data_IF_797460928208
#
_entry.id   IF_797460928208
#
_cell.length_a   1.000
_cell.length_b   1.000
_cell.length_c   1.000
_cell.angle_alpha   90.00
_cell.angle_beta   90.00
_cell.angle_gamma   90.00
#
_symmetry.space_group_name_H-M   'P 1'
#
loop_
_entity.id
_entity.type
_entity.pdbx_description
1 polymer ?
#
# COMPACT_ATOMS: atom_id res chain seq x y z
N UNK A 1 -33.96 -17.61 9.99
CA UNK A 1 -32.89 -18.03 9.56
C UNK A 1 -31.37 -17.43 10.20
N UNK A 2 -30.68 -17.33 9.77
CA UNK A 2 -29.09 -17.35 10.07
C UNK A 2 -29.07 -16.45 9.56
N UNK A 3 -28.42 -14.60 9.34
CA UNK A 3 -28.20 -13.73 8.62
C UNK A 3 -27.03 -13.79 8.83
N UNK A 4 -26.29 -14.45 7.55
CA UNK A 4 -25.37 -14.89 6.85
C UNK A 4 -24.87 -13.68 6.20
N UNK A 5 -25.59 -13.21 5.64
CA UNK A 5 -25.38 -11.56 4.87
C UNK A 5 -24.53 -10.65 5.33
N UNK A 6 -23.62 -10.75 6.45
CA UNK A 6 -23.01 -9.65 7.83
C UNK A 6 -21.47 -10.18 7.21
N UNK A 7 -21.71 -11.62 7.27
CA UNK A 7 -20.36 -12.38 7.26
C UNK A 7 -19.74 -12.14 5.98
N UNK A 8 -20.77 -12.88 4.89
CA UNK A 8 -20.21 -12.61 3.60
C UNK A 8 -19.91 -10.95 3.20
N UNK A 9 -20.57 -9.85 3.35
CA UNK A 9 -20.37 -8.58 3.59
C UNK A 9 -18.99 -8.54 3.54
N UNK A 10 -18.48 -8.68 5.12
CA UNK A 10 -16.78 -8.50 5.48
C UNK A 10 -15.77 -9.55 4.59
N UNK A 11 -16.36 -10.59 4.61
CA UNK A 11 -15.19 -11.33 3.43
C UNK A 11 -15.64 -11.24 2.00
N UNK A 12 -16.53 -10.25 1.42
CA UNK A 12 -16.30 -9.74 0.33
C UNK A 12 -15.91 -8.38 0.66
N UNK A 13 -15.98 -7.60 0.92
CA UNK A 13 -15.09 -6.33 1.33
C UNK A 13 -13.74 -6.40 1.61
N UNK A 14 -13.13 -6.85 2.22
CA UNK A 14 -12.36 -8.00 2.37
C UNK A 14 -11.18 -8.35 1.31
N UNK A 15 -11.79 -9.42 0.84
CA UNK A 15 -11.03 -9.82 -0.69
C UNK A 15 -11.21 -8.69 -1.64
N UNK A 16 -11.70 -7.58 -1.96
CA UNK A 16 -11.97 -6.73 -2.29
C UNK A 16 -10.91 -5.45 -1.94
N UNK A 17 -10.84 -5.37 -0.63
CA UNK A 17 -9.47 -4.54 -0.17
C UNK A 17 -8.14 -5.06 -0.28
N UNK A 18 -8.06 -6.57 -0.28
CA UNK A 18 -7.13 -7.32 -0.35
C UNK A 18 -6.83 -6.95 -2.09
N UNK A 19 -7.32 -7.50 -3.24
CA UNK A 19 -7.25 -6.75 -4.89
C UNK A 19 -6.63 -5.74 -4.91
N UNK A 20 -7.28 -4.70 -4.44
CA UNK A 20 -7.08 -3.20 -4.49
C UNK A 20 -5.69 -3.16 -3.81
N UNK A 21 -5.19 -3.66 -2.68
CA UNK A 21 -3.61 -3.04 -1.80
C UNK A 21 -2.32 -3.40 -2.83
N UNK A 22 -1.64 -2.52 -2.45
CA UNK A 22 -0.43 -2.26 -3.15
C UNK A 22 -0.15 -3.58 -2.47
N UNK A 23 0.87 -3.82 -3.35
CA UNK A 23 2.08 -5.66 -3.10
C UNK A 23 3.07 -5.13 -2.00
N UNK A 24 3.45 -4.31 -1.88
CA UNK A 24 4.40 -3.97 -1.33
C UNK A 24 3.67 -3.53 0.49
N UNK A 25 2.83 -2.72 0.32
CA UNK A 25 2.42 -2.61 1.67
C UNK A 25 1.76 -3.93 2.14
N UNK A 26 1.12 -4.86 1.30
CA UNK A 26 0.65 -6.21 1.90
C UNK A 26 1.92 -7.27 2.51
N UNK A 27 3.04 -6.90 2.27
CA UNK A 27 4.25 -7.34 2.62
C UNK A 27 5.07 -6.26 3.42
N UNK A 28 4.35 -5.06 4.52
CA UNK A 28 4.55 -4.53 5.64
C UNK A 28 4.31 -5.08 7.07
N UNK A 29 4.76 -5.22 8.19
CA UNK A 29 4.38 -5.53 9.20
C UNK A 29 3.42 -5.79 9.67
N UNK A 30 2.70 -3.67 9.71
CA UNK A 30 1.59 -3.22 10.41
C UNK A 30 0.41 -3.94 9.41
N UNK A 31 0.35 -4.38 7.81
CA UNK A 31 -0.46 -4.90 6.86
C UNK A 31 -0.58 -6.40 7.54
N UNK A 32 -0.06 -7.01 8.06
CA UNK A 32 0.09 -8.56 8.41
C UNK A 32 -0.67 -8.47 9.97
N UNK A 33 -0.47 -7.54 10.44
CA UNK A 33 -0.89 -7.61 12.12
C UNK A 33 -2.32 -7.23 11.60
N UNK A 34 -2.73 -6.02 11.06
CA UNK A 34 -4.21 -5.35 11.08
C UNK A 34 -4.91 -6.63 10.35
N UNK A 35 -3.89 -7.53 9.16
CA UNK A 35 -5.10 -8.56 8.28
C UNK A 35 -5.27 -9.89 9.31
N UNK A 36 -4.81 -10.32 10.30
CA UNK A 36 -4.50 -11.04 11.36
C UNK A 36 -5.89 -10.34 12.49
N UNK A 37 -5.35 -9.59 12.96
CA UNK A 37 -6.27 -9.25 13.93
C UNK A 37 -7.63 -9.05 13.17
N UNK A 38 -7.55 -8.84 12.17
CA UNK A 38 -9.25 -8.90 11.40
C UNK A 38 -9.91 -10.29 10.59
N UNK A 39 -8.94 -11.01 10.70
CA UNK A 39 -9.28 -12.80 10.69
C UNK A 39 -9.85 -13.13 12.13
N UNK A 40 -9.05 -12.61 13.10
CA UNK A 40 -9.68 -13.28 14.70
C UNK A 40 -10.83 -12.56 15.16
N UNK A 41 -11.00 -10.96 15.02
CA UNK A 41 -12.57 -10.13 15.15
C UNK A 41 -13.40 -10.77 14.59
N UNK A 42 -13.29 -10.93 13.23
CA UNK A 42 -14.29 -12.10 12.38
C UNK A 42 -14.88 -13.24 13.17
N UNK A 43 -13.73 -14.06 13.23
CA UNK A 43 -13.79 -15.68 13.97
C UNK A 43 -14.73 -15.49 14.84
N UNK A 44 -14.15 -14.28 16.02
CA UNK A 44 -15.01 -14.06 17.17
C UNK A 44 -16.24 -13.82 17.04
N UNK A 45 -16.29 -12.87 15.85
CA UNK A 45 -18.31 -12.62 15.31
C UNK A 45 -18.95 -13.16 15.45
N UNK A 46 -18.48 -14.39 14.50
CA UNK A 46 -18.85 -15.60 14.31
C UNK A 46 -19.55 -16.96 15.53
N UNK A 47 -18.49 -16.57 15.93
CA UNK A 47 -18.55 -17.48 17.31
C UNK A 47 -19.33 -17.42 18.31
N UNK A 48 -18.82 -16.15 18.48
CA UNK A 48 -20.26 -15.12 19.60
C UNK A 48 -21.88 -15.20 19.32
N UNK A 49 -21.58 -15.05 17.92
CA UNK A 49 -22.90 -15.09 17.16
C UNK A 49 -23.50 -16.32 17.01
N UNK A 50 -22.56 -17.50 17.16
CA UNK A 50 -23.20 -18.81 17.04
C UNK A 50 -23.77 -19.45 18.66
N UNK A 51 -22.88 -19.23 19.66
CA UNK A 51 -22.98 -20.13 20.98
C UNK A 51 -23.58 -18.92 21.52
N UNK A 52 -23.82 -17.56 21.36
CA UNK A 52 -24.39 -16.75 22.32
C UNK A 52 -25.38 -15.90 22.40
N UNK A 53 -26.19 -15.97 21.63
CA UNK A 53 -27.32 -15.43 20.86
C UNK A 53 -27.66 -14.41 22.06
N UNK A 54 -27.47 -14.59 23.18
CA UNK A 54 -28.55 -13.27 24.35
C UNK A 54 -27.60 -12.62 24.58
N UNK A 55 -26.53 -12.17 23.64
CA UNK A 55 -25.72 -11.26 24.29
C UNK A 55 -25.68 -10.33 23.31
N UNK A 56 -25.99 -9.56 22.67
CA UNK A 56 -26.42 -8.74 21.57
C UNK A 56 -25.71 -8.10 21.82
N UNK A 57 -25.15 -7.03 22.93
CA UNK A 57 -24.54 -6.05 23.46
C UNK A 57 -23.46 -6.39 23.10
N UNK A 58 -22.26 -7.55 23.22
CA UNK A 58 -20.91 -8.17 23.08
C UNK A 58 -20.65 -8.17 21.89
N UNK A 59 -22.08 -8.66 20.91
CA UNK A 59 -22.14 -8.99 19.55
C UNK A 59 -21.90 -7.65 18.80
N UNK A 60 -22.17 -6.73 19.11
CA UNK A 60 -22.15 -5.48 18.27
C UNK A 60 -21.21 -4.84 18.74
N UNK A 61 -20.61 -4.94 19.63
CA UNK A 61 -19.35 -4.23 20.17
C UNK A 61 -18.53 -5.03 19.32
N UNK A 62 -18.41 -6.28 19.05
CA UNK A 62 -17.27 -7.40 18.78
C UNK A 62 -17.36 -6.87 16.59
N UNK A 63 -19.16 -6.56 16.56
CA UNK A 63 -19.06 -5.92 15.05
C UNK A 63 -18.64 -4.56 14.61
N UNK A 64 -18.80 -3.62 15.66
CA UNK A 64 -17.94 -2.41 15.41
C UNK A 64 -16.42 -2.70 15.70
N UNK A 65 -15.35 -3.16 16.12
CA UNK A 65 -14.23 -3.28 16.48
C UNK A 65 -13.46 -4.33 14.87
N UNK A 66 -14.68 -5.17 14.51
CA UNK A 66 -14.33 -5.71 12.57
C UNK A 66 -14.61 -5.18 12.16
N UNK A 67 -15.33 -3.75 11.82
CA UNK A 67 -15.24 -2.88 10.95
C UNK A 67 -14.04 -1.80 11.02
N UNK A 68 -13.78 -1.24 12.26
CA UNK A 68 -12.52 -0.68 12.53
C UNK A 68 -11.45 -1.59 12.03
N UNK A 69 -11.04 -2.76 12.46
CA UNK A 69 -9.90 -4.03 11.85
C UNK A 69 -10.22 -3.76 10.83
N UNK A 70 -11.01 -3.96 9.28
CA UNK A 70 -11.41 -3.75 7.99
C UNK A 70 -10.73 -2.54 7.76
N UNK A 71 -11.40 -1.18 8.27
CA UNK A 71 -10.88 0.14 8.06
C UNK A 71 -9.09 0.21 8.30
N UNK A 72 -8.16 -0.40 9.45
CA UNK A 72 -7.03 -0.39 9.62
C UNK A 72 -6.20 -1.49 8.28
N UNK A 73 -7.05 -2.51 7.74
CA UNK A 73 -6.22 -3.13 6.94
C UNK A 73 -6.31 -2.45 5.84
N UNK A 74 -7.67 -1.61 5.10
CA UNK A 74 -7.29 -0.64 3.88
C UNK A 74 -6.18 0.28 4.16
N UNK A 75 -6.23 0.69 5.45
CA UNK A 75 -5.35 2.09 5.53
C UNK A 75 -3.63 1.20 5.53
N UNK A 76 -3.52 0.30 5.85
CA UNK A 76 -2.29 -0.08 5.73
C UNK A 76 -1.77 -1.27 4.92
N UNK A 77 -2.35 -1.51 3.81
CA UNK A 77 -2.47 -2.28 2.51
C UNK A 77 -2.26 -0.96 1.84
N UNK A 78 -2.24 -0.14 1.73
CA UNK A 78 -2.18 1.14 0.49
C UNK A 78 -1.57 2.16 1.15
N UNK A 79 -1.03 2.76 -0.08
CA UNK A 79 0.03 4.32 -0.05
C UNK A 79 -0.60 5.20 0.88
N UNK A 80 -0.85 5.54 2.26
CA UNK A 80 -0.99 6.69 2.75
C UNK A 80 -0.60 7.11 3.57
N UNK A 81 -1.18 8.25 4.28
CA UNK A 81 -0.18 8.98 5.50
C UNK A 81 -0.37 7.96 6.96
N UNK A 82 -0.85 6.70 7.18
CA UNK A 82 -0.94 5.62 8.21
C UNK A 82 0.38 4.69 7.70
N UNK A 83 0.61 4.23 6.86
CA UNK A 83 1.14 3.56 6.26
C UNK A 83 2.82 4.42 6.18
N UNK A 84 2.64 5.23 5.67
CA UNK A 84 3.75 5.60 5.08
C UNK A 84 4.77 6.84 6.19
N UNK A 85 3.25 7.54 6.89
CA UNK A 85 3.74 8.62 7.93
C UNK A 85 3.74 10.14 7.26
N UNK A 86 4.26 10.04 5.83
CA UNK A 86 4.48 11.62 5.35
C UNK A 86 3.92 11.92 3.60
N UNK A 87 2.56 10.70 3.37
CA UNK A 87 2.20 10.96 2.15
C UNK A 87 0.44 12.01 2.94
N UNK A 88 -0.09 12.87 2.61
CA UNK A 88 -1.59 13.46 3.01
C UNK A 88 -2.33 12.94 1.56
N UNK A 89 -3.33 11.97 2.26
CA UNK A 89 -4.45 11.83 1.62
C UNK A 89 -4.29 10.19 0.88
N UNK A 90 -5.03 10.38 0.03
CA UNK A 90 -5.33 9.36 -1.47
C UNK A 90 -4.35 9.38 -2.55
N UNK A 91 -3.30 10.39 -2.34
CA UNK A 91 -2.17 10.83 -3.48
C UNK A 91 -1.29 9.17 -3.77
N UNK A 92 -1.40 8.45 -2.94
CA UNK A 92 -0.93 7.30 -3.41
C UNK A 92 -1.67 5.87 -3.09
N UNK A 93 -2.74 5.75 -2.91
CA UNK A 93 -3.49 4.57 -2.46
C UNK A 93 -3.68 3.69 -3.59
N UNK A 94 -3.66 4.30 -5.07
CA UNK A 94 -3.72 3.40 -6.01
C UNK A 94 -2.12 2.73 -6.90
N UNK A 95 -1.24 3.48 -5.92
CA UNK A 95 0.17 2.96 -6.18
C UNK A 95 0.35 1.77 -6.91
N UNK A 96 0.87 2.10 -7.70
CA UNK A 96 1.61 1.07 -8.79
C UNK A 96 3.37 0.91 -8.50
N UNK A 97 2.91 -0.78 -8.89
CA UNK A 97 4.50 -0.96 -8.09
C UNK A 97 5.54 -1.59 -9.00
N UNK A 98 6.61 -1.65 -9.29
CA UNK A 98 7.98 -1.71 -10.07
C UNK A 98 9.16 -2.23 -10.00
N UNK A 99 10.10 -3.00 -9.90
CA UNK A 99 11.12 -3.42 -9.49
C UNK A 99 11.96 -2.79 -10.26
N UNK A 100 13.02 -2.14 -9.41
CA UNK A 100 13.94 -1.21 -10.13
C UNK A 100 15.41 -1.40 -9.44
N UNK A 101 16.30 -1.26 -10.17
CA UNK A 101 17.68 -1.84 -9.55
C UNK A 101 18.36 -1.00 -9.76
N UNK A 102 19.36 -0.05 -8.53
CA UNK A 102 19.71 1.06 -8.15
C UNK A 102 20.95 0.21 -7.81
N UNK A 103 22.47 0.51 -7.65
CA UNK A 103 23.71 0.28 -7.56
C UNK A 103 24.11 -1.16 -7.14
N UNK A 104 23.53 -1.92 -8.39
CA UNK A 104 23.24 -3.28 -8.18
C UNK A 104 22.50 -3.74 -7.01
N UNK A 105 21.77 -3.14 -6.51
CA UNK A 105 21.04 -3.15 -5.09
C UNK A 105 18.91 -3.49 -6.03
N UNK A 106 18.83 -4.35 -5.51
CA UNK A 106 17.25 -4.63 -6.10
C UNK A 106 16.18 -3.55 -5.19
N UNK A 107 15.60 -3.01 -5.48
CA UNK A 107 14.06 -1.54 -4.69
C UNK A 107 12.95 -2.37 -5.51
N UNK A 108 11.97 -1.84 -4.77
CA UNK A 108 10.42 -1.68 -5.51
C UNK A 108 10.15 -0.66 -5.52
N UNK A 109 10.04 0.42 -6.22
CA UNK A 109 9.28 1.77 -6.46
C UNK A 109 7.97 1.71 -6.51
N UNK A 110 7.20 2.26 -6.04
CA UNK A 110 6.09 2.62 -5.89
C UNK A 110 5.67 4.27 -6.14
N UNK A 111 4.35 4.19 -6.92
CA UNK A 111 4.43 4.92 -7.90
C UNK A 111 2.98 5.65 -7.87
N UNK A 112 2.52 7.19 -8.08
CA UNK A 112 1.03 7.43 -8.76
C UNK A 112 1.44 8.86 -9.55
N UNK A 113 0.25 8.85 -9.80
CA UNK A 113 0.13 10.13 -11.08
C UNK A 113 -1.21 10.94 -10.57
N UNK A 114 -1.22 12.06 -10.45
CA UNK A 114 -2.04 12.54 -10.17
C UNK A 114 -2.19 13.88 -10.94
N UNK A 115 -4.03 14.18 -11.64
CA UNK A 115 -3.79 15.03 -12.68
C UNK A 115 -4.07 15.24 -13.84
N UNK A 116 -4.62 15.49 -14.58
CA UNK A 116 -5.00 15.49 -16.42
C UNK A 116 -4.31 16.73 -17.10
N UNK A 117 -3.74 18.35 -16.14
CA UNK A 117 -3.34 19.37 -16.91
C UNK A 117 -2.03 19.49 -16.55
N UNK A 118 -1.85 19.20 -14.85
CA UNK A 118 -0.45 19.09 -14.40
C UNK A 118 0.43 17.78 -13.46
N UNK A 119 0.21 16.41 -14.24
CA UNK A 119 0.85 15.46 -13.90
C UNK A 119 2.09 15.51 -13.00
N UNK A 120 1.52 15.34 -11.61
CA UNK A 120 2.23 14.80 -10.35
C UNK A 120 2.51 13.82 -10.21
N UNK A 121 3.97 13.29 -9.90
CA UNK A 121 4.34 11.91 -9.80
C UNK A 121 5.15 12.24 -8.16
N UNK A 122 4.43 11.16 -7.67
CA UNK A 122 4.65 10.64 -6.42
C UNK A 122 5.66 9.08 -6.47
N UNK A 123 6.71 9.33 -5.46
CA UNK A 123 7.72 8.16 -5.57
C UNK A 123 7.94 7.40 -4.33
N UNK A 124 7.49 6.60 -3.97
CA UNK A 124 8.31 5.49 -2.88
C UNK A 124 9.52 4.77 -3.27
N UNK A 125 10.48 4.35 -2.68
CA UNK A 125 11.41 3.19 -2.95
C UNK A 125 11.37 2.67 -1.63
N UNK A 126 11.33 1.07 -1.80
CA UNK A 126 10.91 0.26 -0.66
C UNK A 126 12.37 -0.87 -0.93
N UNK A 127 13.24 -1.19 -0.03
CA UNK A 127 14.16 -2.51 -0.24
C UNK A 127 13.67 -3.58 0.54
N UNK A 128 13.46 -4.84 -0.03
CA UNK A 128 13.57 -6.31 0.84
C UNK A 128 14.57 -5.99 1.80
N UNK A 129 13.96 -6.23 3.48
CA UNK A 129 14.45 -6.70 4.58
C UNK A 129 13.90 -8.03 4.75
N UNK A 130 14.84 -9.29 4.71
CA UNK A 130 13.87 -10.60 4.99
C UNK A 130 13.01 -10.57 4.39
N UNK A 131 11.96 -11.09 5.03
CA UNK A 131 10.29 -11.48 4.41
C UNK A 131 9.46 -9.84 4.05
N UNK A 132 10.41 -8.61 4.69
CA UNK A 132 9.05 -7.87 4.57
C UNK A 132 10.10 -6.52 3.94
N UNK A 133 9.17 -5.62 3.17
CA UNK A 133 9.99 -4.47 2.63
C UNK A 133 9.76 -3.38 3.75
N UNK A 134 10.78 -2.10 3.69
CA UNK A 134 10.86 -1.38 4.10
C UNK A 134 11.18 0.03 3.47
N UNK A 135 10.36 1.17 4.15
CA UNK A 135 10.78 2.48 2.72
C UNK A 135 12.19 3.13 3.47
N UNK A 136 12.69 3.06 2.18
CA UNK A 136 14.04 3.87 2.00
C UNK A 136 13.95 4.75 2.24
N UNK A 137 13.26 5.48 1.26
CA UNK A 137 13.56 7.04 0.86
C UNK A 137 12.42 8.07 2.50
N UNK A 138 12.96 8.26 3.44
CA UNK A 138 12.86 9.41 4.94
C UNK A 138 11.43 10.80 4.12
N UNK A 139 12.05 11.56 2.88
CA UNK A 139 11.06 11.66 2.13
C UNK A 139 10.50 11.79 1.14
N UNK A 140 9.22 11.90 0.64
CA UNK A 140 8.73 11.67 -0.57
C UNK A 140 9.40 12.61 -1.94
N UNK A 141 9.79 11.76 -2.94
CA UNK A 141 10.06 12.31 -3.82
C UNK A 141 9.15 12.63 -5.07
N UNK A 142 8.89 14.17 -5.16
CA UNK A 142 8.05 15.03 -5.43
C UNK A 142 8.31 15.01 -6.89
N UNK A 143 8.18 14.62 -8.20
CA UNK A 143 8.34 15.63 -9.95
C UNK A 143 6.88 16.06 -9.76
N UNK A 144 6.83 17.35 -9.55
CA UNK A 144 5.67 18.27 -10.75
C UNK A 144 6.32 18.48 -12.16
N UNK A 145 5.60 18.36 -13.00
CA UNK A 145 5.73 17.85 -14.30
C UNK A 145 4.24 18.51 -15.17
N UNK A 146 4.34 19.69 -15.97
CA UNK A 146 3.96 20.36 -16.72
C UNK A 146 3.76 19.50 -18.25
N UNK A 147 3.08 18.65 -18.58
CA UNK A 147 3.65 18.09 -19.74
C UNK A 147 4.92 17.39 -20.12
N UNK A 148 5.97 17.33 -19.54
CA UNK A 148 7.21 17.32 -19.53
C UNK A 148 7.48 15.79 -20.40
N UNK A 149 6.94 14.76 -20.14
CA UNK A 149 7.33 13.35 -21.02
C UNK A 149 5.47 12.61 -20.98
N UNK A 150 4.67 12.82 -21.61
CA UNK A 150 3.28 12.20 -21.91
C UNK A 150 4.07 10.17 -22.20
N UNK A 151 5.09 10.87 -22.55
CA UNK A 151 5.38 8.83 -23.51
C UNK A 151 6.40 8.48 -22.90
N UNK A 152 6.43 8.85 -21.77
CA UNK A 152 7.33 8.16 -20.29
C UNK A 152 7.26 7.56 -19.01
N UNK A 153 7.64 6.20 -18.88
CA UNK A 153 7.37 5.41 -18.00
C UNK A 153 7.63 6.29 -16.68
N UNK A 154 7.01 6.12 -15.51
CA UNK A 154 7.05 6.52 -14.18
C UNK A 154 8.29 6.16 -13.66
N UNK A 155 8.69 4.88 -13.93
CA UNK A 155 10.42 4.78 -13.87
C UNK A 155 11.43 5.25 -14.72
N UNK A 156 11.11 5.84 -15.59
CA UNK A 156 12.01 6.79 -16.32
C UNK A 156 12.59 8.08 -15.96
N UNK A 157 11.19 8.51 -15.07
CA UNK A 157 11.39 10.15 -14.68
C UNK A 157 11.65 10.02 -13.04
N UNK A 158 11.09 8.76 -12.39
CA UNK A 158 12.05 8.58 -11.24
C UNK A 158 13.64 8.32 -11.56
N UNK A 159 13.89 7.91 -12.70
CA UNK A 159 16.04 7.60 -13.04
C UNK A 159 16.30 8.79 -13.56
N UNK A 160 15.49 9.71 -14.36
CA UNK A 160 16.64 10.60 -14.84
C UNK A 160 15.74 12.50 -13.95
N UNK A 161 14.72 12.14 -13.46
CA UNK A 161 14.92 13.81 -12.73
C UNK A 161 15.22 13.57 -11.13
N UNK A 162 14.50 12.17 -10.07
CA UNK A 162 15.20 11.79 -9.28
C UNK A 162 16.32 11.68 -8.86
N UNK A 163 16.68 10.77 -9.59
CA UNK A 163 18.25 9.86 -8.84
C UNK A 163 19.11 10.95 -9.69
N UNK A 164 19.05 11.66 -10.70
CA UNK A 164 20.08 12.53 -11.05
C UNK A 164 20.51 13.98 -10.66
N UNK A 165 19.07 14.21 -9.87
CA UNK A 165 19.40 16.00 -9.21
C UNK A 165 19.08 15.43 -7.74
N UNK A 166 19.31 14.36 -7.05
CA UNK A 166 19.50 14.16 -5.22
C UNK A 166 21.30 13.81 -5.06
N UNK A 167 21.54 15.29 -5.30
CA UNK A 167 23.07 14.97 -4.49
C UNK A 167 23.50 14.24 -3.46
N UNK A 168 22.56 13.57 -2.81
CA UNK A 168 22.68 12.80 -1.40
C UNK A 168 21.84 11.19 -1.22
N UNK A 169 21.69 10.53 -2.63
CA UNK A 169 21.58 9.21 -2.74
C UNK A 169 22.64 8.90 -2.71
N UNK A 170 23.72 8.59 -2.46
CA UNK A 170 25.00 7.87 -3.14
C UNK A 170 25.05 6.71 -4.52
N UNK A 171 24.82 7.05 -4.82
CA UNK A 171 24.52 6.03 -6.31
C UNK A 171 25.38 6.66 -7.41
N UNK A 172 26.11 6.17 -7.31
CA UNK A 172 27.21 6.50 -8.17
C UNK A 172 27.12 6.46 -9.44
N UNK A 173 27.46 7.39 -10.49
CA UNK A 173 27.22 7.48 -12.45
C UNK A 173 27.74 6.45 -13.48
N UNK A 174 28.30 5.26 -12.64
CA UNK A 174 28.08 4.19 -13.64
C UNK A 174 27.00 3.06 -13.54
N UNK A 175 25.62 3.15 -13.30
CA UNK A 175 25.13 2.27 -13.06
C UNK A 175 23.56 2.10 -14.34
N UNK A 176 23.89 0.68 -15.14
CA UNK A 176 22.75 0.20 -16.11
C UNK A 176 21.79 -0.04 -15.44
N UNK A 177 21.05 0.28 -16.06
CA UNK A 177 19.41 0.20 -15.61
C UNK A 177 18.26 -0.89 -16.69
N UNK A 178 18.19 -1.69 -16.14
CA UNK A 178 16.77 -2.64 -16.62
C UNK A 178 15.48 -2.69 -16.68
N UNK A 179 14.31 -2.43 -17.31
CA UNK A 179 13.59 -2.95 -17.17
C UNK A 179 12.90 -3.93 -17.42
N UNK A 180 11.77 -4.52 -16.66
CA UNK A 180 10.99 -5.34 -16.98
C UNK A 180 9.87 -5.00 -16.36
N UNK A 181 9.02 -5.14 -17.06
CA UNK A 181 7.57 -5.04 -16.92
C UNK A 181 7.11 -6.54 -15.89
N UNK A 182 6.50 -6.35 -14.96
CA UNK A 182 5.52 -7.27 -14.41
C UNK A 182 4.40 -7.42 -14.72
N UNK A 183 4.23 -8.14 -15.51
CA UNK A 183 3.03 -8.76 -16.48
C UNK A 183 1.85 -9.29 -15.00
#
# INVERSE_FOLDING_TARGET
>A
MRDYGKYLLFLLAFVVTLFFSNKVMLQMPKALVSIIVFGVLSLLVFYFDKHFRKRKTISKILLIFTWLSLFLVVAYTHENYWSTKNVYGTQMFYSKCFKVKIDGKNYVLTTQSHSFTIRTYFFNLYQREGLFYRRVNRKYYFVYTKNMHPDKSSVWIFKNTVLKNVHNLQVDPKTAFYYQPIN
#
